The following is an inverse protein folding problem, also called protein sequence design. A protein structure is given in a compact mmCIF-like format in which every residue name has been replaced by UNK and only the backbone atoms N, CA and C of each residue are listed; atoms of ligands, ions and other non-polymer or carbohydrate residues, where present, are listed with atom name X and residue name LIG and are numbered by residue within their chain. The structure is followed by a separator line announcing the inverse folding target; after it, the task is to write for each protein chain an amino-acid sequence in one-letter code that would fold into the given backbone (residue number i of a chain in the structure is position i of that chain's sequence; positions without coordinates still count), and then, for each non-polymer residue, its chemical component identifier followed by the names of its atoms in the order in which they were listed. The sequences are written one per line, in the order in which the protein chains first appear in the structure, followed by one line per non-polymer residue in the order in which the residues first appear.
data_IF_471552119131
#
_entry.id   IF_471552119131
#
_cell.length_a   1.000
_cell.length_b   1.000
_cell.length_c   1.000
_cell.angle_alpha   90.00
_cell.angle_beta   90.00
_cell.angle_gamma   90.00
#
_symmetry.space_group_name_H-M   'P 1'
#
loop_
_entity.id
_entity.type
_entity.pdbx_description
1 polymer ?
#
# COMPACT_ATOMS: atom_id res chain seq x y z
N UNK A 1 5.62 10.64 2.37
CA UNK A 1 4.80 10.86 1.03
C UNK A 1 5.50 9.90 0.10
N UNK A 2 5.20 9.27 -0.60
CA UNK A 2 5.96 8.28 -1.82
C UNK A 2 6.28 9.23 -2.94
N UNK A 3 7.38 9.93 -3.37
CA UNK A 3 6.65 10.54 -4.82
C UNK A 3 6.63 9.42 -5.92
N UNK A 4 6.09 9.99 -6.57
CA UNK A 4 6.17 9.44 -8.15
C UNK A 4 7.76 9.06 -8.75
N UNK A 5 7.28 8.36 -9.76
CA UNK A 5 8.96 7.95 -10.49
C UNK A 5 9.33 9.11 -11.78
N UNK A 6 10.47 8.99 -11.92
CA UNK A 6 10.50 10.62 -12.73
C UNK A 6 9.74 10.38 -14.09
N UNK A 7 9.91 8.89 -14.39
CA UNK A 7 9.20 8.67 -15.90
C UNK A 7 7.92 8.82 -15.72
N UNK A 8 6.71 8.85 -14.65
CA UNK A 8 5.52 9.95 -15.25
C UNK A 8 5.47 10.93 -15.42
N UNK A 9 6.83 12.11 -14.89
CA UNK A 9 6.50 13.65 -15.30
C UNK A 9 7.32 13.63 -16.44
N UNK A 10 7.94 12.92 -16.75
CA UNK A 10 8.32 12.93 -18.91
C UNK A 10 7.38 12.38 -18.93
N UNK A 11 6.73 11.72 -18.64
CA UNK A 11 5.14 10.94 -19.57
C UNK A 11 4.19 12.40 -19.55
N UNK A 12 4.38 13.09 -18.57
CA UNK A 12 3.63 14.49 -18.63
C UNK A 12 3.75 15.55 -19.58
N UNK A 13 4.73 15.56 -19.41
CA UNK A 13 5.73 16.44 -20.84
C UNK A 13 5.06 15.53 -22.36
N UNK A 14 5.72 15.14 -22.27
CA UNK A 14 4.74 14.33 -24.13
C UNK A 14 3.95 14.52 -24.12
N UNK A 15 3.14 14.16 -23.09
CA UNK A 15 1.18 14.27 -23.14
C UNK A 15 0.95 16.15 -23.55
N UNK A 16 1.79 17.03 -22.55
CA UNK A 16 1.53 18.83 -22.43
C UNK A 16 1.86 18.80 -24.06
N UNK A 17 3.32 18.25 -24.45
CA UNK A 17 3.46 19.00 -26.35
C UNK A 17 2.13 18.33 -27.04
N UNK A 18 2.67 16.77 -27.12
CA UNK A 18 1.86 16.12 -28.39
C UNK A 18 0.24 16.50 -28.35
N UNK A 19 -0.36 17.14 -27.31
CA UNK A 19 -1.70 17.58 -27.18
C UNK A 19 -1.98 19.27 -26.77
N UNK A 20 -0.78 19.85 -27.09
CA UNK A 20 -0.71 21.20 -26.27
C UNK A 20 -1.72 22.29 -26.87
N UNK A 21 -2.69 22.28 -28.14
CA UNK A 21 -4.05 22.40 -28.38
C UNK A 21 -5.34 22.29 -27.67
N UNK A 22 -5.27 21.27 -26.76
CA UNK A 22 -5.88 20.89 -26.21
C UNK A 22 -6.32 21.50 -24.51
N UNK A 23 -7.38 21.64 -23.74
CA UNK A 23 -7.38 22.06 -22.75
C UNK A 23 -6.98 21.49 -21.71
N UNK A 24 -6.53 21.89 -20.70
CA UNK A 24 -5.59 21.06 -19.17
C UNK A 24 -6.38 20.42 -18.77
N UNK A 25 -6.48 18.89 -18.59
CA UNK A 25 -7.31 18.48 -17.23
C UNK A 25 -6.20 18.02 -15.80
N UNK A 26 -6.99 17.88 -14.76
CA UNK A 26 -5.76 17.22 -13.57
C UNK A 26 -6.15 15.84 -13.94
N UNK A 27 -4.64 15.48 -13.43
CA UNK A 27 -4.87 13.92 -13.43
C UNK A 27 -4.57 13.76 -11.44
N UNK A 28 -5.64 13.82 -10.68
CA UNK A 28 -5.68 13.12 -9.20
C UNK A 28 -4.98 11.86 -9.01
N UNK A 29 -4.08 12.04 -8.63
CA UNK A 29 -3.18 10.72 -8.16
C UNK A 29 -3.75 10.34 -6.85
N UNK A 30 -3.88 11.15 -6.12
CA UNK A 30 -4.31 10.61 -4.67
C UNK A 30 -3.21 9.34 -3.80
N UNK A 31 -3.40 8.57 -3.69
CA UNK A 31 -3.03 7.29 -3.06
C UNK A 31 -2.56 6.47 -3.74
N UNK A 32 -2.50 6.54 -5.35
CA UNK A 32 -2.56 5.81 -5.94
C UNK A 32 -0.50 5.85 -6.23
N UNK A 33 0.19 7.04 -6.09
CA UNK A 33 1.46 7.27 -6.01
C UNK A 33 1.98 6.08 -5.13
N UNK A 34 1.27 5.93 -4.18
CA UNK A 34 1.97 5.22 -3.08
C UNK A 34 1.40 3.65 -2.73
N UNK A 35 0.52 2.99 -3.51
CA UNK A 35 -0.20 2.01 -3.78
C UNK A 35 -0.16 1.62 -5.36
N UNK A 36 -0.25 2.08 -6.27
CA UNK A 36 -0.51 1.57 -7.68
C UNK A 36 0.27 3.18 -9.02
N UNK A 37 1.41 2.72 -8.31
CA UNK A 37 2.02 3.69 -9.51
C UNK A 37 2.14 3.07 -11.00
N UNK A 38 1.69 1.71 -10.82
CA UNK A 38 1.83 1.52 -12.42
C UNK A 38 0.39 1.81 -12.88
N UNK A 39 -0.36 1.83 -12.12
CA UNK A 39 -2.04 2.60 -12.79
C UNK A 39 -1.67 3.95 -13.39
N UNK A 40 -1.17 4.88 -12.51
CA UNK A 40 -1.14 6.13 -12.82
C UNK A 40 -0.22 6.00 -14.32
N UNK A 41 1.24 5.41 -14.73
CA UNK A 41 1.60 5.29 -16.16
C UNK A 41 0.69 4.71 -16.81
N UNK A 42 0.08 3.36 -16.59
CA UNK A 42 -1.02 2.80 -17.71
C UNK A 42 -2.35 4.07 -18.23
N UNK A 43 -2.73 4.84 -17.17
CA UNK A 43 -3.37 5.53 -18.00
C UNK A 43 -3.06 6.43 -18.37
N UNK A 44 -1.76 7.43 -18.25
CA UNK A 44 -1.43 8.43 -19.07
C UNK A 44 -1.02 7.85 -19.98
N UNK A 45 -0.06 6.64 -20.77
CA UNK A 45 0.36 5.71 -21.80
C UNK A 45 -1.16 5.53 -22.91
N UNK A 46 -2.11 5.33 -21.98
CA UNK A 46 -3.21 4.99 -22.54
C UNK A 46 -3.70 6.57 -23.47
N UNK A 47 -3.84 7.51 -22.54
CA UNK A 47 -3.90 8.89 -22.98
C UNK A 47 -3.07 9.29 -24.16
N UNK A 48 -1.73 8.62 -23.92
CA UNK A 48 -0.76 8.78 -24.95
C UNK A 48 -1.35 8.42 -26.66
N UNK A 49 -1.74 7.08 -26.46
CA UNK A 49 -2.14 6.37 -27.29
C UNK A 49 -3.08 6.47 -28.15
N UNK A 50 -4.17 7.02 -27.20
CA UNK A 50 -5.35 6.89 -27.73
C UNK A 50 -6.43 8.16 -27.38
N UNK A 51 -5.64 9.16 -26.84
CA UNK A 51 -6.16 10.43 -27.01
C UNK A 51 -6.81 11.05 -27.91
N UNK A 52 -6.53 10.77 -28.90
CA UNK A 52 -7.44 11.72 -30.12
C UNK A 52 -8.76 10.57 -30.19
N UNK A 53 -8.94 9.42 -29.53
CA UNK A 53 -10.47 9.25 -29.86
C UNK A 53 -11.02 9.52 -28.54
N UNK A 54 -11.00 9.75 -27.51
CA UNK A 54 -11.50 10.43 -25.88
C UNK A 54 -12.60 11.31 -27.06
N UNK A 55 -13.39 11.35 -26.07
CA UNK A 55 -14.78 12.59 -26.25
C UNK A 55 -14.56 13.88 -26.06
N UNK A 56 -14.89 14.55 -26.95
CA UNK A 56 -14.61 16.00 -27.16
C UNK A 56 -14.65 16.99 -25.80
N UNK A 57 -15.60 16.20 -24.70
CA UNK A 57 -15.86 16.83 -23.75
C UNK A 57 -14.42 16.44 -22.74
N UNK A 58 -13.73 15.66 -23.17
CA UNK A 58 -12.78 14.96 -22.49
C UNK A 58 -10.81 16.05 -22.67
N UNK A 59 -10.35 15.56 -22.49
CA UNK A 59 -8.90 15.99 -22.77
C UNK A 59 -7.72 15.00 -22.41
N UNK A 60 -6.88 15.02 -23.49
CA UNK A 60 -5.67 13.83 -22.98
C UNK A 60 -4.40 14.96 -22.53
N UNK A 61 -4.69 16.04 -22.53
CA UNK A 61 -3.63 16.86 -22.25
C UNK A 61 -4.24 16.84 -20.42
N UNK A 62 -2.73 16.38 -19.85
CA UNK A 62 -2.65 16.34 -17.98
C UNK A 62 -1.92 16.90 -17.54
N UNK A 63 -2.28 17.56 -16.69
CA UNK A 63 -1.37 17.84 -15.48
C UNK A 63 -1.37 16.62 -13.86
N UNK A 64 -0.17 16.57 -13.57
CA UNK A 64 -0.19 15.28 -12.54
C UNK A 64 -0.58 15.78 -11.09
N UNK A 65 -1.34 15.73 -10.02
CA UNK A 65 -1.75 16.14 -8.76
C UNK A 65 -1.23 15.38 -7.70
N UNK A 66 -0.03 15.09 -7.06
CA UNK A 66 0.93 13.84 -6.43
C UNK A 66 0.54 14.71 -4.51
N UNK A 67 0.71 14.23 -3.96
CA UNK A 67 1.10 14.02 -2.54
C UNK A 67 -0.37 14.95 -1.56
N UNK A 68 -1.64 14.95 -2.46
CA UNK A 68 -2.78 15.30 -1.78
C UNK A 68 -3.74 14.31 -1.55
N UNK A 69 -4.41 14.59 0.01
CA UNK A 69 -5.75 13.69 0.09
C UNK A 69 -6.65 13.80 -0.29
N UNK A 70 -7.78 12.97 -0.86
CA UNK A 70 -9.37 13.30 -1.63
C UNK A 70 -10.00 13.64 -0.46
N UNK A 71 -9.75 13.52 0.71
CA UNK A 71 -10.97 13.70 1.70
C UNK A 71 -11.74 12.37 2.47
N UNK A 72 -10.96 11.56 1.77
CA UNK A 72 -12.24 10.13 1.94
C UNK A 72 -11.65 9.89 3.61
N UNK A 73 -10.69 10.07 4.07
CA UNK A 73 -10.44 9.27 5.72
C UNK A 73 -11.40 10.05 6.49
N UNK A 74 -11.34 11.68 6.28
CA UNK A 74 -12.15 12.70 6.57
C UNK A 74 -13.36 12.48 6.70
N UNK A 75 -13.93 11.98 5.45
CA UNK A 75 -15.28 11.43 5.39
C UNK A 75 -15.99 10.53 6.45
N UNK A 76 -15.14 9.25 5.95
CA UNK A 76 -15.38 8.17 6.86
C UNK A 76 -15.10 8.08 8.55
N UNK A 77 -14.31 8.71 9.12
CA UNK A 77 -14.23 9.18 10.18
C UNK A 77 -15.26 10.77 10.85
N UNK A 78 -16.38 10.84 9.48
CA UNK A 78 -17.92 11.98 9.70
C UNK A 78 -16.96 13.36 10.22
N UNK A 79 -15.82 13.25 10.02
CA UNK A 79 -15.25 14.96 9.73
C UNK A 79 -15.28 15.51 8.30
N UNK A 80 -16.40 16.02 8.14
CA UNK A 80 -16.97 16.81 6.89
C UNK A 80 -16.20 17.66 7.06
N UNK A 81 -15.92 19.07 7.62
CA UNK A 81 -15.41 19.98 7.19
C UNK A 81 -13.71 20.05 7.26
N UNK A 82 -12.93 18.86 7.72
CA UNK A 82 -11.67 18.47 6.83
C UNK A 82 -12.01 17.83 5.62
N UNK A 83 -12.77 16.81 5.19
CA UNK A 83 -13.26 16.74 3.96
C UNK A 83 -13.17 17.80 2.93
N UNK A 84 -14.09 18.94 3.23
CA UNK A 84 -14.49 20.15 2.03
C UNK A 84 -13.09 20.51 2.12
N UNK A 85 -12.48 21.15 3.34
CA UNK A 85 -11.09 21.76 3.14
C UNK A 85 -10.27 21.41 1.76
N UNK A 86 -9.92 19.17 2.33
CA UNK A 86 -9.58 18.95 1.56
C UNK A 86 -10.29 19.08 -0.31
N UNK A 87 -11.12 19.16 -0.61
CA UNK A 87 -12.00 19.16 -1.73
C UNK A 87 -11.58 20.59 -2.57
N UNK A 88 -11.32 21.51 -1.14
CA UNK A 88 -11.16 22.71 -1.99
C UNK A 88 -9.70 23.17 -2.69
N UNK A 89 -9.00 22.49 -1.75
CA UNK A 89 -7.47 22.75 -2.11
C UNK A 89 -7.19 21.85 -3.29
N UNK A 90 -8.05 20.67 -3.65
CA UNK A 90 -8.14 20.33 -5.31
C UNK A 90 -8.74 21.44 -6.01
N UNK A 91 -9.88 22.12 -5.89
CA UNK A 91 -10.38 23.32 -6.94
C UNK A 91 -9.01 24.35 -6.88
N UNK A 92 -8.73 24.83 -5.52
CA UNK A 92 -7.72 25.70 -6.57
C UNK A 92 -6.45 25.30 -6.88
N UNK A 93 -6.13 24.00 -7.18
CA UNK A 93 -5.29 23.76 -8.09
C UNK A 93 -5.82 23.14 -8.94
N UNK A 94 -6.83 22.95 -9.22
CA UNK A 94 -7.98 22.99 -10.41
C UNK A 94 -7.37 24.51 -11.27
N UNK A 95 -7.65 25.55 -10.54
CA UNK A 95 -7.60 27.09 -11.02
C UNK A 95 -6.44 27.19 -11.22
N UNK A 96 -5.22 27.15 -10.40
CA UNK A 96 -3.90 27.15 -11.00
C UNK A 96 -3.32 27.08 -11.65
N UNK A 97 -3.47 25.64 -12.05
CA UNK A 97 -3.65 24.86 -13.26
C UNK A 97 -4.22 25.03 -14.63
N UNK A 98 -5.29 26.32 -14.55
CA UNK A 98 -6.12 26.53 -15.60
C UNK A 98 -6.65 25.26 -16.62
N UNK A 99 -6.95 24.43 -15.48
CA UNK A 99 -7.73 22.86 -15.90
C UNK A 99 -9.26 22.94 -16.34
N UNK A 100 -9.78 22.25 -17.18
CA UNK A 100 -10.97 22.79 -17.28
C UNK A 100 -11.87 21.13 -16.45
N UNK A 101 -10.82 20.20 -16.57
CA UNK A 101 -11.86 19.15 -15.55
C UNK A 101 -10.35 18.16 -14.76
N UNK A 102 -11.01 17.01 -14.31
CA UNK A 102 -10.41 16.80 -13.19
C UNK A 102 -10.80 15.07 -13.47
N UNK A 103 -9.31 14.29 -13.88
CA UNK A 103 -9.95 12.64 -13.74
C UNK A 103 -9.43 12.22 -12.80
N UNK A 104 -10.23 11.10 -11.88
CA UNK A 104 -10.03 10.55 -10.78
C UNK A 104 -9.59 8.84 -11.09
N UNK A 105 -8.86 8.51 -10.99
CA UNK A 105 -8.46 6.96 -10.37
C UNK A 105 -8.95 6.14 -9.47
N UNK A 106 -9.57 6.71 -8.60
CA UNK A 106 -9.90 6.33 -7.57
C UNK A 106 -11.41 6.80 -7.37
N UNK A 107 -12.67 5.93 -7.06
CA UNK A 107 -14.07 6.10 -6.67
C UNK A 107 -14.53 6.39 -5.74
N UNK A 108 -13.28 6.08 -4.78
CA UNK A 108 -13.65 7.30 -3.47
C UNK A 108 -13.11 8.77 -3.38
N UNK A 109 -11.99 8.74 -4.58
CA UNK A 109 -11.97 10.35 -4.44
C UNK A 109 -13.05 10.99 -4.97
N UNK A 110 -13.28 10.67 -6.22
CA UNK A 110 -14.34 11.25 -7.14
C UNK A 110 -15.44 11.38 -6.60
N UNK A 111 -15.82 10.43 -5.34
CA UNK A 111 -17.31 10.38 -4.78
C UNK A 111 -17.04 11.82 -3.72
N UNK A 112 -15.93 11.63 -2.89
CA UNK A 112 -15.49 12.95 -1.91
C UNK A 112 -15.81 14.30 -3.00
N UNK A 113 -15.10 14.22 -4.17
CA UNK A 113 -15.13 15.51 -4.81
C UNK A 113 -16.52 15.91 -5.21
N UNK A 114 -17.12 14.75 -5.85
CA UNK A 114 -18.60 15.18 -6.40
C UNK A 114 -19.63 15.24 -5.12
N UNK A 115 -19.48 14.77 -3.94
CA UNK A 115 -19.97 15.49 -3.02
C UNK A 115 -19.46 16.82 -2.29
N UNK A 116 -18.44 17.19 -2.31
CA UNK A 116 -18.26 18.41 -1.73
C UNK A 116 -17.81 19.51 -2.65
N UNK A 117 -17.94 19.19 -3.85
CA UNK A 117 -16.80 20.54 -4.98
C UNK A 117 -17.63 21.64 -5.18
N UNK A 118 -19.31 20.93 -4.85
CA UNK A 118 -20.10 21.39 -6.49
C UNK A 118 -19.87 21.37 -7.75
N UNK A 119 -18.38 20.88 -8.03
CA UNK A 119 -18.47 20.81 -9.81
C UNK A 119 -18.37 19.09 -9.61
N UNK A 120 -18.64 18.51 -11.18
CA UNK A 120 -18.38 17.12 -11.08
C UNK A 120 -16.92 16.47 -11.86
N UNK A 121 -15.99 15.88 -11.07
CA UNK A 121 -14.86 14.90 -11.70
C UNK A 121 -15.67 14.21 -12.30
N UNK A 122 -14.55 13.68 -13.27
CA UNK A 122 -14.62 12.41 -14.86
C UNK A 122 -13.51 11.22 -13.56
N UNK A 123 -14.45 10.05 -13.52
CA UNK A 123 -14.02 8.81 -13.53
C UNK A 123 -13.08 8.68 -14.74
N UNK A 124 -11.71 8.37 -14.63
CA UNK A 124 -10.65 7.43 -15.19
C UNK A 124 -11.61 6.55 -15.96
N UNK A 125 -11.70 5.38 -14.77
CA UNK A 125 -12.52 4.22 -15.69
C UNK A 125 -13.32 4.19 -17.07
N UNK A 126 -13.86 5.45 -16.59
CA UNK A 126 -14.93 5.99 -18.05
C UNK A 126 -14.22 6.32 -19.20
N UNK A 127 -12.87 6.56 -19.54
CA UNK A 127 -12.20 6.40 -20.47
C UNK A 127 -11.51 5.89 -21.22
N UNK A 128 -11.63 4.17 -20.42
CA UNK A 128 -10.80 3.25 -20.75
C UNK A 128 -11.85 1.84 -20.83
N UNK A 129 -13.13 2.17 -20.51
CA UNK A 129 -13.67 0.74 -19.97
C UNK A 129 -14.45 0.12 -21.55
N UNK A 130 -14.55 0.77 -22.09
CA UNK A 130 -14.70 0.43 -24.20
C UNK A 130 -13.76 -0.57 -24.55
N UNK A 131 -12.48 -0.33 -23.76
CA UNK A 131 -11.49 -1.70 -24.25
C UNK A 131 -10.59 -2.10 -23.33
N UNK A 132 -12.49 -2.85 -22.49
CA UNK A 132 -11.88 -3.36 -21.54
C UNK A 132 -13.16 -4.89 -21.39
N UNK A 133 -14.17 -4.89 -22.95
CA UNK A 133 -14.75 -5.48 -22.52
C UNK A 133 -15.39 -6.53 -22.60
N UNK A 134 -14.16 -7.39 -22.57
CA UNK A 134 -14.16 -9.24 -22.35
C UNK A 134 -13.24 -9.14 -20.81
N UNK A 135 -13.20 -8.58 -19.79
CA UNK A 135 -12.44 -8.79 -19.11
C UNK A 135 -13.41 -8.82 -17.65
N UNK A 136 -13.22 -9.44 -16.47
CA UNK A 136 -13.89 -9.31 -15.29
C UNK A 136 -13.36 -7.88 -14.40
N UNK A 137 -14.27 -6.90 -13.82
CA UNK A 137 -13.79 -5.94 -13.75
C UNK A 137 -14.76 -5.49 -11.65
N UNK A 138 -13.99 -6.10 -11.20
CA UNK A 138 -14.24 -5.62 -9.45
C UNK A 138 -14.48 -3.82 -9.24
N UNK A 139 -15.77 -4.07 -8.70
CA UNK A 139 -16.02 -2.13 -8.31
C UNK A 139 -16.42 -2.26 -7.52
N UNK A 140 -15.48 -1.38 -6.23
CA UNK A 140 -15.84 -1.44 -5.27
C UNK A 140 -17.25 -0.85 -4.60
N UNK A 141 -17.49 -0.31 -3.79
CA UNK A 141 -18.57 0.06 -2.95
C UNK A 141 -18.83 1.41 -2.99
N UNK A 142 -17.85 2.49 -3.26
CA UNK A 142 -17.98 3.86 -3.72
C UNK A 142 -17.89 3.98 -4.76
N UNK A 143 -17.33 2.93 -5.77
CA UNK A 143 -18.00 3.39 -7.24
C UNK A 143 -19.47 2.80 -7.43
N UNK A 144 -19.95 1.66 -6.52
CA UNK A 144 -21.46 1.79 -6.54
C UNK A 144 -22.51 2.67 -6.40
N UNK A 145 -21.63 3.71 -5.13
CA UNK A 145 -22.68 4.72 -4.52
C UNK A 145 -22.34 5.94 -5.85
N UNK A 146 -21.51 5.56 -6.63
CA UNK A 146 -21.23 6.52 -8.26
C UNK A 146 -22.03 6.27 -9.13
N UNK A 147 -22.89 5.18 -8.83
CA UNK A 147 -23.93 4.08 -9.86
C UNK A 147 -23.12 3.40 -10.93
N UNK A 148 -22.26 2.61 -10.65
CA UNK A 148 -21.79 1.70 -11.49
C UNK A 148 -22.00 0.41 -10.36
N UNK A 149 -22.13 -0.79 -12.04
CA UNK A 149 -22.92 -1.84 -11.26
C UNK A 149 -21.46 -2.74 -11.87
N UNK A 150 -21.46 -3.95 -10.72
CA UNK A 150 -20.22 -5.02 -11.33
C UNK A 150 -21.17 -6.43 -10.67
N UNK A 151 -20.10 -7.77 -11.42
CA UNK A 151 -20.64 -9.13 -10.92
C UNK A 151 -20.01 -9.00 -9.32
N UNK A 152 -18.69 -8.30 -9.01
CA UNK A 152 -17.64 -8.60 -7.89
C UNK A 152 -18.13 -7.14 -7.52
N UNK A 153 -18.29 -7.40 -5.75
CA UNK A 153 -19.06 -5.55 -5.67
C UNK A 153 -18.44 -6.01 -3.88
N UNK A 154 -17.34 -6.25 -3.58
CA UNK A 154 -16.62 -6.17 -2.32
C UNK A 154 -16.42 -4.99 -1.83
N UNK A 155 -16.35 -4.10 -0.31
CA UNK A 155 -16.30 -3.24 0.08
C UNK A 155 -14.69 -3.24 0.22
N UNK A 156 -13.79 -2.86 -1.12
CA UNK A 156 -12.44 -2.60 -1.17
C UNK A 156 -12.46 -1.14 0.05
N UNK A 157 -12.89 -0.58 -0.42
CA UNK A 157 -12.49 1.34 -0.47
C UNK A 157 -12.77 1.37 1.44
N UNK A 158 -12.32 0.35 2.41
CA UNK A 158 -11.46 0.61 3.71
C UNK A 158 -10.21 0.56 3.74
N UNK A 159 -9.16 1.57 4.49
CA UNK A 159 -8.21 1.66 4.56
C UNK A 159 -7.38 0.41 5.61
N UNK A 160 -8.58 -0.34 5.94
CA UNK A 160 -7.94 -1.49 6.62
C UNK A 160 -7.51 -2.60 5.81
N UNK A 161 -6.39 -3.10 5.97
CA UNK A 161 -5.68 -4.19 5.50
C UNK A 161 -6.05 -5.69 6.22
N UNK A 162 -6.62 -5.15 7.66
CA UNK A 162 -6.46 -5.79 8.44
C UNK A 162 -7.83 -5.80 9.26
N UNK A 163 -8.72 -6.71 9.62
CA UNK A 163 -9.83 -6.78 10.63
C UNK A 163 -9.89 -7.57 11.79
N UNK A 164 -9.74 -7.16 12.90
CA UNK A 164 -9.67 -7.62 14.38
C UNK A 164 -8.69 -8.72 14.02
N UNK A 165 -7.41 -7.60 13.80
CA UNK A 165 -6.36 -8.42 13.55
C UNK A 165 -5.63 -9.78 13.05
N UNK A 166 -6.96 -9.69 11.73
CA UNK A 166 -6.51 -10.18 10.83
C UNK A 166 -6.87 -10.02 8.87
N UNK A 167 -5.78 -10.46 8.17
CA UNK A 167 -5.76 -9.93 6.90
C UNK A 167 -7.62 -10.05 6.42
N UNK A 168 -7.72 -8.75 5.50
CA UNK A 168 -8.88 -9.02 4.52
C UNK A 168 -7.76 -9.54 3.58
N UNK A 169 -7.94 -10.81 2.85
CA UNK A 169 -7.52 -11.13 2.02
C UNK A 169 -8.56 -11.71 0.73
N UNK A 170 -8.49 -11.61 -0.63
CA UNK A 170 -9.28 -11.77 -1.83
C UNK A 170 -9.57 -13.02 -1.81
N UNK A 171 -10.52 -13.27 -2.04
CA UNK A 171 -10.46 -15.14 -2.13
C UNK A 171 -10.50 -15.74 -3.46
N UNK A 172 -10.57 -14.42 -4.87
CA UNK A 172 -10.31 -14.51 -5.53
C UNK A 172 -9.01 -13.27 -6.56
N UNK A 173 -8.33 -13.60 -7.29
CA UNK A 173 -7.68 -12.57 -7.84
C UNK A 173 -7.91 -12.60 -9.56
N UNK A 174 -8.60 -13.12 -10.35
CA UNK A 174 -8.75 -12.89 -11.50
C UNK A 174 -9.25 -12.01 -12.00
N UNK A 175 -9.80 -11.14 -11.55
CA UNK A 175 -10.75 -9.75 -11.82
C UNK A 175 -9.73 -8.42 -12.07
N UNK A 176 -10.18 -7.45 -12.87
CA UNK A 176 -8.95 -6.17 -12.60
C UNK A 176 -9.99 -5.34 -11.49
N UNK A 177 -9.51 -4.61 -11.20
CA UNK A 177 -10.15 -3.73 -9.85
C UNK A 177 -9.89 -1.94 -10.51
N UNK A 178 -10.74 -0.97 -10.12
CA UNK A 178 -10.52 0.25 -10.74
C UNK A 178 -10.07 1.02 -9.56
N UNK A 179 -9.86 0.64 -8.47
CA UNK A 179 -9.38 1.43 -7.56
C UNK A 179 -8.03 0.97 -7.02
N UNK A 180 -6.69 2.18 -7.34
CA UNK A 180 -5.29 2.41 -6.85
C UNK A 180 -5.16 1.14 -5.61
N UNK A 181 -5.61 1.50 -4.38
CA UNK A 181 -5.44 1.14 -3.14
C UNK A 181 -6.52 -0.75 -3.29
N UNK A 182 -7.36 -1.16 -3.91
CA UNK A 182 -7.86 -2.11 -3.96
C UNK A 182 -7.27 -2.63 -4.63
N UNK A 183 -6.41 -2.71 -5.84
CA UNK A 183 -5.63 -3.01 -6.79
C UNK A 183 -4.34 -3.42 -5.76
N UNK A 184 -3.49 -2.76 -4.94
CA UNK A 184 -2.99 -3.35 -3.79
C UNK A 184 -2.88 -4.06 -2.95
N UNK A 185 -4.70 -3.79 -2.06
CA UNK A 185 -4.72 -4.75 -1.36
C UNK A 185 -5.06 -5.94 -1.25
N UNK A 186 -5.84 -6.14 -2.55
CA UNK A 186 -5.85 -7.42 -3.30
C UNK A 186 -4.77 -8.20 -3.86
N UNK A 187 -3.90 -7.30 -4.37
CA UNK A 187 -2.78 -7.86 -5.29
C UNK A 187 -3.65 -8.42 -6.75
N UNK A 188 -4.44 -7.71 -6.82
CA UNK A 188 -5.05 -7.88 -8.64
C UNK A 188 -4.65 -6.81 -9.58
N UNK A 189 -4.59 -6.99 -10.49
CA UNK A 189 -3.96 -6.13 -11.69
C UNK A 189 -5.45 -4.92 -11.96
N UNK A 190 -4.97 -3.79 -12.12
CA UNK A 190 -5.82 -2.54 -12.42
C UNK A 190 -6.10 -2.05 -13.62
N UNK A 191 -7.02 -1.85 -13.79
CA UNK A 191 -7.92 -1.88 -15.47
C UNK A 191 -7.07 -0.60 -16.35
N UNK A 192 -6.22 0.16 -15.14
CA UNK A 192 -5.45 1.04 -15.90
C UNK A 192 -4.01 0.72 -16.75
N UNK A 193 -3.25 -0.42 -15.87
CA UNK A 193 -2.41 -1.06 -16.21
C UNK A 193 -2.86 -2.59 -16.82
N UNK A 194 -4.01 -2.49 -17.20
CA UNK A 194 -4.57 -3.56 -18.04
C UNK A 194 -4.87 -3.10 -19.51
N UNK A 195 -5.05 -1.58 -19.90
CA UNK A 195 -4.82 -1.34 -20.93
C UNK A 195 -3.20 -0.53 -21.12
N UNK A 196 -2.48 -0.82 -20.49
CA UNK A 196 -1.04 -0.67 -21.18
C UNK A 196 -0.41 -1.81 -22.50
N UNK A 197 0.55 -1.28 -22.93
CA UNK A 197 1.43 -2.59 -23.95
C UNK A 197 0.71 -3.57 -23.55
N UNK A 198 0.89 -4.83 -24.41
CA UNK A 198 0.60 -6.32 -23.71
C UNK A 198 1.59 -6.85 -23.53
N UNK A 199 3.01 -6.43 -23.37
CA UNK A 199 3.95 -6.77 -22.69
C UNK A 199 4.26 -6.49 -21.44
N UNK A 200 3.94 -5.91 -21.06
CA UNK A 200 3.87 -5.38 -19.50
C UNK A 200 2.21 -5.88 -18.94
N UNK A 201 1.61 -6.16 -19.42
CA UNK A 201 0.44 -6.45 -18.70
C UNK A 201 0.52 -8.26 -18.47
N UNK A 202 1.44 -9.06 -20.02
CA UNK A 202 1.41 -10.21 -19.30
C UNK A 202 2.33 -10.36 -18.18
N UNK A 203 3.12 -10.09 -18.02
CA UNK A 203 4.46 -9.74 -17.16
C UNK A 203 3.72 -9.75 -15.50
N UNK A 204 2.90 -8.50 -15.48
CA UNK A 204 1.66 -8.26 -14.15
C UNK A 204 0.91 -8.94 -13.86
N UNK A 205 -0.04 -9.70 -15.41
CA UNK A 205 -0.76 -10.80 -15.36
C UNK A 205 -0.29 -12.07 -14.48
N UNK A 206 0.79 -12.68 -14.59
CA UNK A 206 1.60 -13.71 -14.89
C UNK A 206 1.81 -13.75 -13.05
N UNK A 207 2.55 -12.30 -12.52
CA UNK A 207 3.03 -12.58 -11.43
C UNK A 207 1.61 -12.14 -10.26
N UNK A 208 0.78 -11.66 -10.40
CA UNK A 208 -0.71 -11.52 -9.68
C UNK A 208 -1.39 -12.51 -9.68
N UNK A 209 -1.27 -13.70 -10.16
CA UNK A 209 -1.83 -14.99 -10.31
C UNK A 209 -0.99 -15.58 -9.02
N UNK A 210 0.06 -15.55 -8.75
CA UNK A 210 0.78 -16.20 -7.35
C UNK A 210 -0.33 -16.07 -6.50
N UNK A 211 -0.22 -17.23 -5.55
CA UNK A 211 -1.08 -17.34 -4.42
C UNK A 211 0.62 -16.87 -3.50
N UNK A 212 0.14 -15.50 -3.00
CA UNK A 212 1.14 -15.03 -2.08
C UNK A 212 0.53 -15.32 -0.67
N UNK A 213 -0.80 -16.20 -0.42
CA UNK A 213 -0.63 -16.38 1.16
C UNK A 213 0.31 -17.19 1.29
N UNK A 214 0.63 -18.04 0.83
CA UNK A 214 2.02 -18.96 1.42
C UNK A 214 3.54 -17.62 1.45
N UNK A 215 3.57 -16.69 1.12
CA UNK A 215 4.28 -15.71 1.13
C UNK A 215 4.06 -15.09 2.90
N UNK A 216 2.68 -14.17 2.80
CA UNK A 216 2.38 -14.20 3.87
C UNK A 216 2.24 -14.78 5.47
N UNK A 217 1.93 -16.12 5.53
CA UNK A 217 2.32 -17.23 6.02
C UNK A 217 4.15 -17.04 6.34
N UNK A 218 4.57 -17.47 5.40
CA UNK A 218 6.32 -17.25 6.04
C UNK A 218 6.46 -15.77 6.97
N UNK A 219 6.47 -15.13 6.46
CA UNK A 219 6.21 -13.70 6.78
C UNK A 219 6.01 -13.46 8.38
N UNK A 220 4.94 -14.04 8.61
CA UNK A 220 3.89 -14.18 9.80
C UNK A 220 5.19 -14.47 11.01
N UNK A 221 5.03 -16.30 10.45
CA UNK A 221 5.55 -17.03 10.79
C UNK A 221 7.35 -16.41 11.41
N UNK A 222 7.84 -16.13 10.09
CA UNK A 222 9.32 -15.68 10.66
C UNK A 222 9.35 -14.46 12.03
N UNK A 223 8.23 -13.57 12.10
CA UNK A 223 7.86 -12.84 12.87
C UNK A 223 7.55 -13.60 14.40
N UNK A 224 6.93 -14.76 13.72
CA UNK A 224 6.80 -15.44 15.32
C UNK A 224 8.06 -16.36 15.97
N UNK A 225 8.83 -16.60 15.34
CA UNK A 225 10.38 -17.21 15.45
C UNK A 225 10.96 -16.20 16.01
N UNK A 226 11.14 -15.28 15.51
CA UNK A 226 11.71 -14.12 15.50
C UNK A 226 11.60 -13.43 17.24
N UNK A 227 10.76 -13.31 17.42
CA UNK A 227 10.02 -13.04 18.96
C UNK A 227 10.46 -14.10 19.74
N UNK A 228 10.82 -15.06 19.55
CA UNK A 228 11.33 -16.29 20.71
C UNK A 228 12.56 -15.87 20.95
N UNK A 229 13.20 -16.22 19.61
CA UNK A 229 15.11 -16.31 19.54
C UNK A 229 15.21 -14.93 20.31
N UNK A 230 14.72 -13.81 20.14
CA UNK A 230 15.24 -12.30 20.51
C UNK A 230 14.73 -12.32 22.36
N UNK A 231 14.47 -12.95 22.60
CA UNK A 231 13.89 -12.97 24.04
C UNK A 231 14.82 -12.43 25.12
N UNK A 232 16.25 -13.42 25.02
CA UNK A 232 17.17 -13.19 26.16
C UNK A 232 17.76 -12.12 25.79
N UNK A 233 18.12 -11.73 24.25
CA UNK A 233 18.51 -9.85 24.40
C UNK A 233 18.16 -8.80 24.98
N UNK A 234 16.47 -9.22 24.87
CA UNK A 234 15.57 -8.25 25.08
C UNK A 234 15.90 -8.01 26.88
N UNK A 235 15.80 -9.36 27.32
CA UNK A 235 15.64 -9.39 28.72
C UNK A 235 17.42 -8.83 29.69
N UNK A 236 18.11 -8.91 28.71
CA UNK A 236 19.55 -7.86 29.23
C UNK A 236 19.31 -6.21 29.04
N UNK A 237 18.39 -5.89 28.41
CA UNK A 237 17.86 -5.05 27.98
C UNK A 237 17.03 -3.84 29.09
N UNK A 238 16.38 -5.29 29.41
CA UNK A 238 15.34 -4.46 30.68
C UNK A 238 15.80 -3.62 31.20
N UNK A 239 17.03 -3.58 32.22
CA UNK A 239 17.64 -3.04 33.05
C UNK A 239 17.58 -1.05 32.64
N UNK A 240 17.83 -0.84 31.54
CA UNK A 240 18.10 0.49 31.02
C UNK A 240 16.46 1.21 31.11
N UNK A 241 15.63 0.25 31.48
CA UNK A 241 14.04 1.26 31.56
C UNK A 241 14.61 2.01 32.82
N UNK A 242 15.18 1.60 33.91
CA UNK A 242 15.15 1.95 35.18
C UNK A 242 15.72 3.66 34.96
N UNK A 243 17.33 3.49 33.70
CA UNK A 243 17.77 4.47 33.94
C UNK A 243 16.91 5.66 32.44
N UNK A 244 16.56 5.39 31.70
CA UNK A 244 15.69 6.09 30.37
C UNK A 244 14.67 5.82 30.30
N UNK A 245 13.71 4.89 30.94
CA UNK A 245 11.99 4.59 31.19
C UNK A 245 11.78 4.38 29.82
N UNK A 246 10.45 3.72 29.79
CA UNK A 246 9.60 3.16 28.72
C UNK A 246 10.22 3.40 27.24
N UNK A 247 10.44 4.82 26.67
CA UNK A 247 10.74 5.03 25.65
C UNK A 247 12.09 4.61 24.96
N UNK A 248 13.19 4.95 26.31
CA UNK A 248 14.68 4.31 25.72
C UNK A 248 14.27 2.87 25.71
N UNK A 249 13.91 1.93 26.69
CA UNK A 249 14.23 0.44 26.46
C UNK A 249 13.54 0.43 25.13
N UNK A 250 12.65 1.11 24.80
CA UNK A 250 11.70 0.74 23.28
C UNK A 250 12.56 1.29 22.30
N UNK A 251 13.55 2.06 21.97
CA UNK A 251 14.74 2.48 21.11
C UNK A 251 15.85 1.58 21.27
N UNK A 252 16.00 0.53 22.35
CA UNK A 252 17.02 -0.23 22.25
C UNK A 252 16.57 -1.57 21.87
N UNK A 253 15.11 -1.61 22.31
CA UNK A 253 14.59 -3.08 22.00
C UNK A 253 14.26 -2.97 20.12
N UNK A 254 14.23 -2.45 19.81
CA UNK A 254 14.14 -2.11 18.21
C UNK A 254 15.02 -3.00 17.40
N UNK A 255 16.52 -2.50 17.58
CA UNK A 255 17.53 -2.81 16.47
C UNK A 255 17.75 -4.70 16.85
N UNK A 256 17.35 -4.80 18.33
CA UNK A 256 17.50 -6.54 18.48
C UNK A 256 16.20 -6.91 17.90
N UNK A 257 15.17 -6.75 17.67
CA UNK A 257 13.55 -7.39 17.18
C UNK A 257 13.81 -7.06 16.01
N UNK A 258 14.50 -6.05 15.41
CA UNK A 258 14.68 -6.30 13.67
C UNK A 258 16.00 -6.96 13.29
N UNK A 259 16.37 -7.38 14.27
CA UNK A 259 17.83 -8.27 13.77
C UNK A 259 17.37 -9.41 13.76
N UNK A 260 16.72 -10.06 14.44
CA UNK A 260 16.01 -11.79 14.41
C UNK A 260 14.78 -11.57 13.25
N UNK A 261 14.09 -10.50 13.51
CA UNK A 261 12.74 -10.60 11.88
C UNK A 261 13.98 -10.95 10.76
N UNK A 262 14.88 -9.99 10.67
CA UNK A 262 15.16 -9.92 9.44
C UNK A 262 16.23 -11.82 8.94
N UNK A 263 17.13 -12.12 10.43
CA UNK A 263 17.55 -13.67 10.28
C UNK A 263 16.23 -14.63 10.00
N UNK A 264 15.43 -14.39 10.69
CA UNK A 264 13.86 -15.46 10.37
C UNK A 264 13.42 -15.07 8.90
N UNK A 265 13.22 -14.51 8.23
CA UNK A 265 12.97 -13.89 6.97
C UNK A 265 13.51 -14.10 5.73
N UNK A 266 15.08 -13.84 6.42
CA UNK A 266 15.90 -14.47 4.98
C UNK A 266 15.82 -16.08 5.39
N UNK A 267 15.74 -16.58 6.51
CA UNK A 267 15.62 -18.37 6.61
C UNK A 267 14.47 -18.68 5.83
N UNK A 268 13.40 -18.30 5.91
CA UNK A 268 11.79 -18.92 6.05
C UNK A 268 11.65 -18.09 4.44
N UNK A 269 11.82 -17.53 3.74
CA UNK A 269 11.22 -17.14 2.65
C UNK A 269 12.50 -18.01 1.91
N UNK A 270 14.12 -18.17 2.20
CA UNK A 270 14.92 -18.99 1.48
C UNK A 270 14.54 -20.34 1.16
N UNK A 271 13.88 -21.07 2.23
CA UNK A 271 13.49 -22.25 2.16
C UNK A 271 12.14 -23.15 1.36
N UNK A 272 11.54 -21.84 0.23
CA UNK A 272 10.53 -22.29 -0.65
C UNK A 272 11.09 -21.81 -1.99
N UNK A 273 11.21 -22.70 -2.62
CA UNK A 273 12.07 -22.55 -3.73
C UNK A 273 11.07 -21.42 -4.92
N UNK A 274 9.34 -21.99 -4.96
CA UNK A 274 8.67 -21.19 -5.82
C UNK A 274 8.57 -19.31 -5.57
N UNK A 275 8.67 -19.57 -3.31
CA UNK A 275 8.70 -18.23 -3.23
C UNK A 275 10.33 -17.29 -3.82
N UNK A 276 11.78 -17.81 -3.83
CA UNK A 276 12.72 -17.36 -4.31
C UNK A 276 12.41 -16.98 -5.85
N UNK A 277 11.51 -17.92 -6.75
CA UNK A 277 11.50 -17.88 -8.14
C UNK A 277 10.52 -16.24 -8.15
N UNK A 278 9.79 -15.95 -7.47
CA UNK A 278 8.84 -15.44 -7.58
C UNK A 278 8.96 -13.94 -7.10
N UNK A 279 10.31 -13.99 -6.27
CA UNK A 279 10.83 -12.63 -6.10
C UNK A 279 12.07 -12.34 -6.88
N UNK A 280 12.35 -13.24 -7.99
CA UNK A 280 13.40 -13.23 -8.58
C UNK A 280 13.05 -12.55 -9.78
N UNK A 281 11.09 -13.07 -10.13
CA UNK A 281 10.91 -12.30 -11.52
C UNK A 281 10.11 -10.65 -10.96
N UNK A 282 9.57 -10.94 -9.86
CA UNK A 282 9.40 -9.44 -9.83
C UNK A 282 10.20 -8.31 -9.33
N UNK A 283 11.67 -8.71 -9.29
CA UNK A 283 12.86 -7.98 -8.64
C UNK A 283 12.99 -7.06 -10.20
N UNK A 284 12.87 -7.56 -10.98
CA UNK A 284 12.88 -7.07 -12.81
C UNK A 284 12.41 -5.46 -12.61
N UNK A 285 10.76 -5.12 -12.11
CA UNK A 285 10.39 -5.13 -12.99
C UNK A 285 10.08 -3.59 -10.69
N UNK A 286 10.81 -2.89 -10.42
CA UNK A 286 11.29 -1.95 -9.54
C UNK A 286 10.13 -1.25 -8.45
N UNK A 287 9.13 -1.02 -9.65
CA UNK A 287 7.74 -0.17 -9.02
C UNK A 287 7.24 -1.70 -8.40
N UNK A 288 6.76 -2.72 -9.32
CA UNK A 288 6.42 -4.02 -8.68
C UNK A 288 6.43 -4.27 -7.32
N UNK A 289 7.63 -4.20 -7.46
CA UNK A 289 8.90 -4.74 -5.78
C UNK A 289 8.31 -3.93 -5.06
N UNK A 290 8.62 -2.76 -5.43
CA UNK A 290 8.52 -1.71 -3.86
C UNK A 290 6.96 -1.59 -3.81
N UNK A 291 6.49 -1.73 -4.30
CA UNK A 291 4.79 -2.21 -4.18
C UNK A 291 4.25 -3.44 -3.05
N UNK A 292 5.22 -4.33 -3.73
CA UNK A 292 5.15 -5.74 -2.83
C UNK A 292 5.86 -5.91 -1.45
N UNK A 293 6.53 -4.77 -1.37
CA UNK A 293 7.31 -4.59 -0.28
C UNK A 293 6.79 -3.62 0.41
N UNK A 294 6.24 -2.55 -0.17
CA UNK A 294 5.27 -1.85 1.28
C UNK A 294 3.91 -2.85 1.68
N UNK A 295 3.13 -3.46 0.56
CA UNK A 295 2.20 -4.34 0.75
C UNK A 295 2.60 -5.41 2.15
N UNK A 296 3.45 -6.13 2.14
CA UNK A 296 4.12 -7.24 3.09
C UNK A 296 4.19 -6.38 4.56
N UNK A 297 5.26 -5.31 4.32
CA UNK A 297 5.11 -4.12 5.24
C UNK A 297 3.95 -3.90 6.18
N UNK A 298 3.22 -2.88 5.86
CA UNK A 298 1.43 -2.83 6.53
C UNK A 298 0.90 -4.10 6.71
N UNK A 299 1.24 -5.51 6.07
CA UNK A 299 0.30 -6.58 6.36
C UNK A 299 0.69 -6.76 7.81
N UNK A 300 2.39 -6.59 8.30
CA UNK A 300 2.87 -7.44 8.96
C UNK A 300 2.69 -5.86 10.07
N UNK A 301 2.70 -4.98 9.78
CA UNK A 301 2.36 -3.86 11.17
C UNK A 301 0.96 -4.10 11.40
N UNK A 302 -0.02 -4.37 10.56
CA UNK A 302 -1.30 -4.65 11.22
C UNK A 302 -1.59 -5.91 11.66
N UNK A 303 -0.83 -6.89 11.27
CA UNK A 303 -1.29 -7.65 12.29
C UNK A 303 -1.07 -8.28 13.94
N UNK A 304 -2.05 -9.09 14.07
CA UNK A 304 -1.90 -9.43 15.53
C UNK A 304 -1.48 -10.27 16.02
N UNK A 305 0.02 -9.47 16.81
CA UNK A 305 0.99 -10.67 17.38
C UNK A 305 0.60 -10.89 19.09
N UNK A 306 -0.49 -9.86 19.55
CA UNK A 306 -0.85 -10.18 20.81
C UNK A 306 -0.08 -10.96 21.67
N UNK A 307 -0.58 -12.60 21.30
CA UNK A 307 -0.53 -13.74 21.53
C UNK A 307 1.40 -14.27 21.93
N UNK A 308 1.69 -14.02 20.80
CA UNK A 308 3.42 -14.20 20.61
C UNK A 308 3.98 -13.01 21.25
N UNK A 309 3.66 -11.82 22.02
CA UNK A 309 3.80 -10.66 23.11
C UNK A 309 3.66 -11.26 24.50
N UNK A 310 2.57 -11.75 24.10
CA UNK A 310 2.34 -12.45 25.56
C UNK A 310 3.09 -13.29 25.78
N UNK A 311 3.84 -14.81 25.26
CA UNK A 311 4.75 -15.56 25.25
C UNK A 311 5.91 -15.18 25.31
N UNK A 312 7.01 -13.23 24.63
CA UNK A 312 7.44 -13.01 25.06
C UNK A 312 8.04 -12.67 26.31
N UNK A 313 7.03 -12.12 26.47
CA UNK A 313 6.93 -11.43 28.45
C UNK A 313 7.35 -12.40 29.08
N UNK A 314 6.44 -14.03 28.96
CA UNK A 314 6.75 -15.44 30.00
C UNK A 314 8.26 -15.85 29.60
N UNK A 315 8.93 -15.73 28.90
CA UNK A 315 10.24 -15.90 28.30
C UNK A 315 10.97 -15.05 29.15
N UNK A 316 10.90 -13.90 28.70
CA UNK A 316 11.42 -12.37 29.19
C UNK A 316 11.83 -12.94 30.81
N UNK A 317 10.88 -13.02 31.68
CA UNK A 317 10.47 -13.36 33.14
C UNK A 317 11.44 -14.45 33.62
N UNK A 318 11.13 -15.37 32.19
CA UNK A 318 11.86 -16.73 32.93
C UNK A 318 13.66 -16.98 32.30
N UNK A 319 13.95 -15.25 31.98
CA UNK A 319 15.59 -15.81 31.17
C UNK A 319 17.07 -15.49 32.10
N UNK A 320 17.66 -16.11 32.29
CA UNK A 320 18.87 -15.87 33.16
C UNK A 320 19.60 -14.80 32.71
N UNK A 321 19.14 -13.90 31.71
CA UNK A 321 19.53 -13.06 31.32
C UNK A 321 18.81 -11.27 31.99
N UNK A 322 17.63 -12.13 32.64
CA UNK A 322 16.93 -10.86 33.29
C UNK A 322 17.61 -10.22 34.30
N UNK A 323 17.77 -9.11 34.45
CA UNK A 323 18.17 -8.70 36.35
C UNK A 323 17.13 -8.91 37.06
N UNK A 324 17.61 -9.27 38.42
CA UNK A 324 16.24 -9.67 39.98
C UNK A 324 15.48 -8.36 39.97
N UNK A 325 16.87 -7.55 39.90
CA UNK A 325 15.82 -5.77 40.03
C UNK A 325 14.73 -5.50 38.83
N UNK A 326 14.77 -5.68 38.19
CA UNK A 326 14.22 -5.85 37.28
C UNK A 326 12.97 -6.29 36.31
N UNK A 327 12.26 -7.47 37.54
CA UNK A 327 11.46 -7.97 37.30
C UNK A 327 9.63 -7.29 37.83
N UNK A 328 9.76 -6.29 38.43
CA UNK A 328 8.82 -5.89 38.82
C UNK A 328 8.63 -4.54 37.45
N UNK A 329 9.11 -4.70 36.16
CA UNK A 329 9.03 -4.13 35.17
C UNK A 329 8.42 -4.30 34.30
N UNK A 330 8.67 -5.81 33.99
CA UNK A 330 8.35 -7.06 32.95
C UNK A 330 6.71 -7.10 33.27
N UNK A 331 6.42 -7.28 34.80
CA UNK A 331 5.20 -7.22 35.65
C UNK A 331 4.16 -6.16 35.01
N UNK A 332 4.58 -5.29 34.47
CA UNK A 332 4.04 -4.15 34.20
C UNK A 332 2.88 -4.02 32.76
N UNK A 333 1.76 -3.57 32.48
CA UNK A 333 1.07 -3.37 31.72
C UNK A 333 1.73 -2.96 30.51
N UNK A 334 2.69 -1.29 30.48
CA UNK A 334 3.70 -0.74 30.33
C UNK A 334 4.49 -1.67 29.49
N UNK A 335 5.06 -2.34 30.08
CA UNK A 335 5.97 -3.43 28.98
C UNK A 335 5.79 -4.08 28.12
N UNK A 336 4.41 -4.75 28.51
CA UNK A 336 3.84 -5.20 27.10
C UNK A 336 3.60 -4.14 26.03
N UNK A 337 2.81 -3.16 26.24
CA UNK A 337 3.00 -1.89 25.24
C UNK A 337 4.16 -1.48 24.67
N UNK A 338 5.13 -1.30 25.58
CA UNK A 338 6.70 -0.95 24.91
C UNK A 338 7.15 -1.55 24.51
N UNK A 339 6.88 -3.03 23.91
CA UNK A 339 7.06 -4.27 23.15
C UNK A 339 6.42 -4.30 22.19
N UNK A 340 5.63 -3.77 22.01
CA UNK A 340 4.40 -3.80 21.04
C UNK A 340 4.76 -2.71 19.85
N UNK A 341 4.80 -1.99 20.78
CA UNK A 341 5.69 -0.39 19.95
C UNK A 341 6.58 -0.33 19.34
N UNK A 342 8.13 -1.68 20.15
CA UNK A 342 8.66 -1.58 19.18
C UNK A 342 8.80 -2.17 18.22
N UNK A 343 8.17 -3.66 18.33
CA UNK A 343 7.70 -4.67 17.47
C UNK A 343 7.17 -3.68 16.11
N UNK A 344 6.38 -3.26 16.38
CA UNK A 344 5.43 -2.04 15.07
C UNK A 344 6.61 -1.27 14.22
N UNK A 345 7.43 -0.69 15.43
CA UNK A 345 8.36 0.27 14.62
C UNK A 345 9.92 -0.70 13.75
N UNK A 346 9.76 -2.01 14.59
CA UNK A 346 11.61 -2.99 13.60
C UNK A 346 10.88 -3.06 12.46
N UNK A 347 9.14 -3.46 12.06
CA UNK A 347 8.99 -4.25 11.15
C UNK A 347 8.70 -2.99 10.21
N UNK A 348 9.82 -3.02 9.09
CA UNK A 348 9.89 -1.45 8.16
C UNK A 348 10.12 -2.07 6.84
N UNK A 349 9.78 -1.09 5.69
CA UNK A 349 9.94 -1.45 4.35
C UNK A 349 11.83 -1.98 4.19
N UNK A 350 12.62 -1.34 4.63
CA UNK A 350 14.10 -1.60 4.84
C UNK A 350 14.63 -2.82 5.03
N UNK A 351 14.08 -3.17 6.63
CA UNK A 351 13.97 -4.63 6.62
C UNK A 351 13.40 -5.89 5.66
N UNK A 352 12.06 -5.31 5.45
CA UNK A 352 11.84 -6.12 4.32
C UNK A 352 12.46 -6.57 3.27
N UNK A 353 12.74 -5.44 2.60
CA UNK A 353 13.18 -5.48 1.41
C UNK A 353 14.73 -5.97 1.50
N UNK A 354 16.06 -5.62 2.44
CA UNK A 354 16.93 -6.31 2.48
C UNK A 354 16.95 -7.58 2.89
N UNK A 355 15.95 -8.18 3.79
CA UNK A 355 15.65 -9.90 4.16
C UNK A 355 15.54 -10.32 2.13
N UNK A 356 14.74 -9.80 1.60
CA UNK A 356 14.22 -10.55 0.02
C UNK A 356 15.28 -10.11 -0.51
N UNK A 357 16.07 -9.04 -0.35
CA UNK A 357 17.30 -9.23 -1.57
C UNK A 357 18.72 -10.33 -0.65
N UNK A 358 18.69 -9.83 -0.05
CA UNK A 358 19.84 -11.34 0.57
C UNK A 358 19.33 -12.81 -0.01
N UNK A 359 17.91 -13.12 0.03
CA UNK A 359 17.70 -14.34 -0.60
C UNK A 359 18.07 -14.20 -2.05
N UNK A 360 18.29 -13.51 -2.75
CA UNK A 360 18.13 -13.21 -4.71
C UNK A 360 19.43 -13.00 -4.71
N UNK A 361 20.66 -12.60 -3.50
CA UNK A 361 22.25 -12.96 -3.52
C UNK A 361 22.72 -14.25 -3.30
N UNK A 362 22.10 -14.89 -2.66
CA UNK A 362 22.07 -16.53 -2.09
C UNK A 362 21.68 -17.50 -3.20
#
# INVERSE_FOLDING_TARGET
MSELPNSIYELEKILDNKYKNKPVFLLFVGCASKYDPLSVEGFMNYLLTHGDKISIELSPRIKVINGICCGFDALLSADYERAKKQVERINELKTENNAIGIYFLCPEGLYVYNKFSHSKGVFAYDVIKGDLKDKEVHLGCWARKLGYDSKFNECAGLFLTTYKGNPLRAEKKGFLTVCPFSTWKFGTVSVYSAVSEKTKFEEISRESQYDESLIFDLLVNSVKEALNKCADEIAEKVIMWKLGGEQYFTLLSIPIISKYIGLELTRNLNSTPSVKQFFNEISQNKLLFNQKISTYTDYLIHYSFDSEIDGLVKTILNSPKLDYSARDIVNNTNFKQALRTALQRAINQSLIQNSIMNILYI
#
